data_IF_453238232195
#
_entry.id   IF_453238232195
#
_cell.length_a   1.000
_cell.length_b   1.000
_cell.length_c   1.000
_cell.angle_alpha   90.00
_cell.angle_beta   90.00
_cell.angle_gamma   90.00
#
_symmetry.space_group_name_H-M   'P 1'
#
loop_
_entity.id
_entity.type
_entity.pdbx_description
1 polymer ?
#
# COMPACT_ATOMS: atom_id res chain seq x y z
N UNK A 1 9.78 -17.95 15.13
CA UNK A 1 8.50 -17.49 15.01
C UNK A 1 7.74 -18.41 14.19
N UNK A 2 6.20 -18.63 14.79
CA UNK A 2 5.15 -19.76 13.88
C UNK A 2 5.67 -19.50 12.27
N UNK A 3 5.83 -20.33 12.01
CA UNK A 3 6.14 -20.28 10.37
C UNK A 3 4.86 -19.73 9.59
N UNK A 4 3.19 -19.48 10.21
CA UNK A 4 2.09 -18.75 9.78
C UNK A 4 2.36 -17.17 9.73
N UNK A 5 3.15 -16.43 10.79
CA UNK A 5 3.32 -15.61 11.54
C UNK A 5 4.30 -14.82 10.22
N UNK A 6 5.66 -15.28 9.97
CA UNK A 6 6.57 -15.42 9.10
C UNK A 6 5.86 -14.83 7.32
N UNK A 7 4.62 -16.32 7.17
CA UNK A 7 3.85 -16.36 5.95
C UNK A 7 2.82 -14.84 5.49
N UNK A 8 2.42 -14.48 7.10
CA UNK A 8 1.61 -13.77 6.96
C UNK A 8 2.10 -11.93 6.65
N UNK A 9 3.25 -11.83 7.38
CA UNK A 9 4.21 -10.12 6.62
C UNK A 9 4.28 -10.65 5.73
N UNK A 10 4.89 -11.67 5.34
CA UNK A 10 5.64 -11.68 3.68
C UNK A 10 4.44 -11.33 2.72
N UNK A 11 3.34 -11.90 3.26
CA UNK A 11 1.98 -11.49 2.51
C UNK A 11 1.86 -9.96 2.39
N UNK A 12 1.67 -9.78 3.73
CA UNK A 12 1.24 -8.29 4.35
C UNK A 12 1.94 -7.13 3.74
N UNK A 13 3.32 -7.31 3.42
CA UNK A 13 4.37 -6.27 2.48
C UNK A 13 4.27 -6.62 1.26
N UNK A 14 4.06 -7.27 0.51
CA UNK A 14 3.67 -8.07 -0.66
C UNK A 14 2.30 -6.91 -0.93
N UNK A 15 1.38 -7.09 -0.37
CA UNK A 15 0.11 -6.37 -0.51
C UNK A 15 0.15 -5.11 0.01
N UNK A 16 0.96 -4.72 0.66
CA UNK A 16 1.22 -3.35 0.65
C UNK A 16 2.24 -2.78 -0.86
N UNK A 17 2.76 -3.34 -1.08
CA UNK A 17 3.48 -2.78 -2.05
C UNK A 17 2.82 -2.69 -3.33
N UNK A 18 1.36 -3.93 -3.89
CA UNK A 18 0.48 -3.93 -4.79
C UNK A 18 -0.30 -2.56 -4.59
N UNK A 19 -0.61 -2.05 -3.53
CA UNK A 19 -1.40 -1.02 -3.10
C UNK A 19 -1.25 0.23 -3.00
N UNK A 20 -0.01 0.30 -3.04
CA UNK A 20 0.84 1.28 -3.35
C UNK A 20 1.27 1.95 -4.61
N UNK A 21 1.47 0.99 -5.15
CA UNK A 21 1.44 0.86 -6.64
C UNK A 21 0.28 1.39 -7.22
N UNK A 22 -0.75 0.84 -7.36
CA UNK A 22 -1.93 1.37 -7.70
C UNK A 22 -2.32 2.82 -7.35
N UNK A 23 -2.36 2.62 -5.96
CA UNK A 23 -2.07 4.25 -5.83
C UNK A 23 -1.64 5.22 -6.31
N UNK A 24 -0.80 5.17 -7.07
CA UNK A 24 0.27 5.94 -7.50
C UNK A 24 -0.35 6.21 -8.79
N UNK A 25 -0.14 4.99 -9.45
CA UNK A 25 -1.13 4.51 -11.00
C UNK A 25 -2.49 5.28 -10.75
N UNK A 26 -3.00 5.38 -10.12
CA UNK A 26 -4.34 6.22 -9.73
C UNK A 26 -4.11 7.42 -9.69
N UNK A 27 -3.34 7.64 -8.62
CA UNK A 27 -2.71 9.54 -8.99
C UNK A 27 -2.63 9.67 -10.47
N UNK A 28 -1.56 9.36 -11.17
CA UNK A 28 -1.53 9.70 -12.32
C UNK A 28 -2.33 10.14 -13.09
N UNK A 29 -3.33 8.85 -13.13
CA UNK A 29 -4.82 8.87 -14.28
C UNK A 29 -5.26 9.96 -13.08
N UNK A 30 -5.50 10.43 -12.28
CA UNK A 30 -6.25 11.50 -11.63
C UNK A 30 -5.84 13.24 -12.29
N UNK A 31 -4.06 13.01 -11.72
CA UNK A 31 -3.97 14.30 -12.37
C UNK A 31 -4.19 14.48 -14.05
N UNK A 32 -4.10 13.54 -15.30
CA UNK A 32 -4.87 14.00 -16.50
C UNK A 32 -6.09 13.75 -16.83
N UNK A 33 -7.10 13.76 -15.54
CA UNK A 33 -8.40 14.11 -15.22
C UNK A 33 -8.50 14.92 -14.48
N UNK A 34 -7.44 16.29 -15.05
CA UNK A 34 -8.07 17.55 -13.69
C UNK A 34 -8.09 17.18 -12.16
N UNK A 35 -7.63 16.28 -11.95
CA UNK A 35 -7.98 15.88 -10.17
C UNK A 35 -8.87 15.49 -9.81
N UNK A 36 -9.62 15.18 -10.68
CA UNK A 36 -11.64 14.44 -10.30
C UNK A 36 -10.70 13.10 -9.43
N UNK A 37 -11.26 13.33 -8.55
CA UNK A 37 -11.37 11.78 -7.35
C UNK A 37 -9.97 11.67 -6.72
N UNK A 38 -9.26 12.47 -6.74
CA UNK A 38 -7.52 12.46 -6.39
C UNK A 38 -7.68 11.37 -4.73
N UNK A 39 -8.80 11.87 -4.14
CA UNK A 39 -8.80 11.89 -2.64
C UNK A 39 -8.76 9.88 -2.78
N UNK A 40 -9.54 9.62 -3.73
CA UNK A 40 -9.32 7.74 -3.79
C UNK A 40 -7.30 7.19 -3.85
N UNK A 41 -6.82 7.68 -5.16
CA UNK A 41 -5.51 7.41 -5.39
C UNK A 41 -4.84 7.80 -3.74
N UNK A 42 -4.88 9.52 -2.87
CA UNK A 42 -4.21 9.24 -2.09
C UNK A 42 -4.79 8.00 -0.89
N UNK A 43 -5.60 8.01 -0.85
CA UNK A 43 -6.36 6.82 0.54
C UNK A 43 -5.17 5.54 0.31
N UNK A 44 -5.23 5.16 -0.67
CA UNK A 44 -4.69 3.69 -1.61
C UNK A 44 -3.28 4.16 -1.01
N UNK A 45 -2.76 5.29 -1.56
CA UNK A 45 -1.10 5.48 -1.07
C UNK A 45 -0.70 5.76 0.10
N UNK A 46 -2.10 6.09 1.12
CA UNK A 46 -1.84 6.18 2.75
C UNK A 46 -1.75 4.78 3.05
N UNK A 47 -3.05 4.01 2.75
CA UNK A 47 -3.15 2.19 3.31
C UNK A 47 -1.88 1.46 2.92
N UNK A 48 -1.16 1.62 1.58
CA UNK A 48 -0.04 0.65 0.97
C UNK A 48 1.52 1.15 2.35
N UNK A 49 1.76 2.37 2.50
CA UNK A 49 3.00 3.67 3.29
C UNK A 49 1.84 2.73 4.88
N UNK A 50 1.15 2.79 4.93
CA UNK A 50 0.80 1.65 6.63
C UNK A 50 1.11 0.36 6.73
N UNK A 51 0.79 -0.34 5.48
CA UNK A 51 1.04 -1.98 5.58
C UNK A 51 1.75 -2.16 5.50
N UNK A 52 3.33 -1.37 4.64
CA UNK A 52 4.78 -1.54 4.65
C UNK A 52 5.72 -1.00 6.39
N UNK A 53 4.74 -0.20 6.84
CA UNK A 53 5.29 0.35 8.01
C UNK A 53 5.11 -0.27 8.80
N UNK A 54 3.79 -0.96 9.27
CA UNK A 54 3.17 -1.99 10.09
C UNK A 54 4.18 -3.28 9.72
N UNK A 55 4.51 -3.95 8.99
CA UNK A 55 5.38 -5.10 8.81
C UNK A 55 6.94 -4.95 8.76
N UNK A 56 7.14 -3.39 8.70
CA UNK A 56 8.99 -3.37 9.34
C UNK A 56 8.52 -2.97 11.12
N UNK A 57 7.62 -2.73 11.63
CA UNK A 57 7.43 -2.70 13.10
C UNK A 57 7.51 -3.47 13.76
N UNK A 58 7.14 -4.99 13.21
CA UNK A 58 6.19 -6.03 13.57
C UNK A 58 7.34 -6.95 13.67
N UNK A 59 7.76 -6.96 12.53
CA UNK A 59 8.50 -7.97 11.75
C UNK A 59 10.57 -7.72 12.48
N UNK A 60 10.38 -6.57 13.44
CA UNK A 60 11.73 -6.41 13.96
C UNK A 60 11.76 -6.27 14.99
#
# INVERSE_FOLDING_TARGET
MSALKEFTFSFLIIVGWFILIAGIIGLIVSLFAEGMWIFVPLSFISIGLFLIWFYKKFSH
#
